data_IF_037839353057
#
_entry.id   IF_037839353057
#
_cell.length_a   1.000
_cell.length_b   1.000
_cell.length_c   1.000
_cell.angle_alpha   90.00
_cell.angle_beta   90.00
_cell.angle_gamma   90.00
#
_symmetry.space_group_name_H-M   'P 1'
#
loop_
_entity.id
_entity.type
_entity.pdbx_description
1 polymer ?
#
# COMPACT_ATOMS: atom_id res chain seq x y z
N UNK A 1 38.88 -50.64 -46.24
CA UNK A 1 37.84 -50.31 -47.15
C UNK A 1 36.26 -49.85 -46.58
N UNK A 2 35.59 -49.03 -47.51
CA UNK A 2 34.77 -48.82 -47.15
C UNK A 2 34.33 -47.45 -46.03
N UNK A 3 34.45 -46.38 -46.33
CA UNK A 3 33.65 -45.16 -45.79
C UNK A 3 31.97 -45.81 -45.95
N UNK A 4 31.76 -45.06 -44.58
CA UNK A 4 29.86 -44.97 -45.22
C UNK A 4 29.77 -43.20 -44.36
N UNK A 5 28.76 -42.38 -45.70
CA UNK A 5 28.97 -40.87 -45.12
C UNK A 5 28.04 -40.43 -43.88
N UNK A 6 28.00 -39.50 -43.89
CA UNK A 6 27.56 -38.28 -43.05
C UNK A 6 25.91 -38.51 -42.59
N UNK A 7 25.02 -38.34 -42.20
CA UNK A 7 24.24 -36.93 -41.79
C UNK A 7 24.70 -35.69 -40.64
N UNK A 8 24.23 -34.77 -40.28
CA UNK A 8 23.52 -34.33 -38.67
C UNK A 8 22.61 -33.74 -38.71
N UNK A 9 22.25 -33.59 -37.09
CA UNK A 9 21.29 -33.02 -36.43
C UNK A 9 21.84 -32.47 -35.44
N UNK A 10 21.80 -31.14 -35.41
CA UNK A 10 22.73 -30.16 -34.42
C UNK A 10 21.59 -30.22 -33.21
N UNK A 11 22.42 -30.50 -32.50
CA UNK A 11 21.84 -30.24 -30.76
C UNK A 11 22.11 -29.50 -29.89
N UNK A 12 21.29 -27.68 -30.11
CA UNK A 12 22.06 -26.90 -29.06
C UNK A 12 21.63 -27.01 -27.38
N UNK A 13 22.46 -27.50 -26.95
CA UNK A 13 22.67 -27.70 -25.88
C UNK A 13 22.29 -26.20 -24.65
N UNK A 14 20.93 -26.29 -24.35
CA UNK A 14 20.59 -25.39 -23.79
C UNK A 14 20.86 -25.42 -22.09
N UNK A 15 22.21 -24.23 -21.64
CA UNK A 15 23.03 -24.82 -20.60
C UNK A 15 21.53 -24.20 -19.66
N UNK A 16 21.49 -24.87 -18.68
CA UNK A 16 20.17 -24.51 -17.65
C UNK A 16 21.62 -24.35 -16.45
N UNK A 17 21.80 -22.75 -16.40
CA UNK A 17 22.25 -22.18 -15.46
C UNK A 17 20.94 -21.94 -14.41
N UNK A 18 20.64 -22.74 -13.57
CA UNK A 18 19.55 -22.42 -12.39
C UNK A 18 20.49 -22.57 -11.28
N UNK A 19 20.83 -21.11 -11.21
CA UNK A 19 21.35 -20.44 -10.08
C UNK A 19 20.65 -18.98 -9.95
N UNK A 20 19.47 -19.30 -8.82
CA UNK A 20 18.65 -18.12 -8.50
C UNK A 20 19.06 -17.61 -6.78
N UNK A 21 20.79 -17.26 -6.68
CA UNK A 21 21.46 -16.83 -5.30
C UNK A 21 20.88 -15.48 -5.58
N UNK A 22 20.16 -14.65 -4.94
CA UNK A 22 20.20 -13.04 -4.79
C UNK A 22 21.15 -13.02 -3.76
N UNK A 23 22.04 -12.99 -4.24
CA UNK A 23 23.46 -12.63 -3.23
C UNK A 23 23.46 -10.90 -3.17
N UNK A 24 23.70 -10.58 -1.86
CA UNK A 24 23.38 -9.28 -1.63
C UNK A 24 24.71 -7.88 -2.69
N UNK A 25 24.21 -7.30 -2.43
CA UNK A 25 24.50 -6.22 -2.87
C UNK A 25 24.40 -5.53 -4.37
N UNK A 26 23.43 -5.96 -5.27
CA UNK A 26 22.68 -5.23 -6.09
C UNK A 26 22.29 -3.73 -5.87
N UNK A 27 22.84 -2.85 -6.28
CA UNK A 27 22.38 -1.49 -6.38
C UNK A 27 21.37 -1.44 -6.96
N UNK A 28 20.53 -1.88 -7.21
CA UNK A 28 18.94 -1.68 -8.17
C UNK A 28 18.81 -0.42 -9.00
N UNK A 29 19.44 -0.36 -9.98
CA UNK A 29 19.62 1.59 -10.26
C UNK A 29 17.98 1.48 -10.88
N UNK A 30 17.07 0.74 -10.96
CA UNK A 30 15.64 1.13 -11.59
C UNK A 30 15.45 2.23 -10.25
N UNK A 31 15.84 1.78 -8.65
CA UNK A 31 15.21 2.33 -7.63
C UNK A 31 15.86 4.28 -8.16
N UNK A 32 16.77 4.52 -9.04
CA UNK A 32 17.01 6.12 -9.24
C UNK A 32 16.23 6.90 -9.36
N UNK A 33 15.67 5.45 -10.66
CA UNK A 33 14.31 6.79 -11.76
C UNK A 33 13.23 6.86 -10.75
N UNK A 34 13.03 6.66 -9.81
CA UNK A 34 11.33 7.59 -9.92
C UNK A 34 12.29 9.01 -9.17
N UNK A 35 10.77 9.62 -9.68
CA UNK A 35 10.67 11.35 -9.22
C UNK A 35 10.31 11.48 -7.84
N UNK A 36 9.22 10.25 -7.40
CA UNK A 36 8.66 10.59 -5.61
C UNK A 36 9.44 9.18 -5.21
N UNK A 37 8.61 9.56 -3.96
CA UNK A 37 8.21 7.82 -3.33
C UNK A 37 6.99 7.65 -2.91
N UNK A 38 5.95 8.27 -3.93
CA UNK A 38 4.73 8.37 -3.81
C UNK A 38 4.37 7.58 -5.08
N UNK A 39 5.39 7.61 -6.40
CA UNK A 39 5.67 7.09 -7.64
C UNK A 39 6.29 5.35 -7.68
N UNK A 40 7.16 5.51 -6.53
CA UNK A 40 7.63 4.37 -6.10
C UNK A 40 6.48 3.34 -5.69
N UNK A 41 6.02 3.59 -4.58
CA UNK A 41 4.65 3.29 -3.57
C UNK A 41 3.91 2.22 -4.34
N UNK A 42 3.65 3.10 -5.84
CA UNK A 42 2.84 3.07 -6.65
C UNK A 42 3.13 1.43 -7.37
N UNK A 43 4.33 2.01 -8.33
CA UNK A 43 5.11 1.43 -9.11
C UNK A 43 5.78 -0.36 -8.51
N UNK A 44 6.30 -0.15 -7.33
CA UNK A 44 6.34 -1.17 -6.91
C UNK A 44 5.60 -1.93 -6.62
N UNK A 45 4.35 -1.63 -6.67
CA UNK A 45 3.11 -2.53 -5.70
C UNK A 45 2.91 -2.60 -4.54
N UNK A 46 3.55 -1.34 -3.50
CA UNK A 46 3.63 -1.51 -2.64
C UNK A 46 2.65 -1.68 -1.63
N UNK A 47 1.37 -1.01 -1.84
CA UNK A 47 0.52 -1.00 -1.50
C UNK A 47 -0.78 -1.82 -2.42
N UNK A 48 -2.08 -2.17 -2.23
CA UNK A 48 -2.75 -2.66 -3.63
C UNK A 48 -2.82 -1.43 -4.51
N UNK A 49 -3.61 -1.53 -5.57
CA UNK A 49 -4.10 -0.62 -6.95
C UNK A 49 -4.61 0.34 -6.55
N UNK A 50 -5.76 0.38 -5.30
CA UNK A 50 -6.59 1.02 -5.01
C UNK A 50 -6.19 2.22 -3.96
N UNK A 51 -5.02 1.91 -3.56
CA UNK A 51 -4.05 2.66 -2.46
C UNK A 51 -4.32 1.90 -0.85
N UNK A 52 -4.83 0.85 -0.87
CA UNK A 52 -5.07 -0.12 0.55
C UNK A 52 -4.58 -1.07 0.77
N UNK A 53 -4.01 -1.56 1.89
CA UNK A 53 -2.96 -2.67 2.56
C UNK A 53 -2.81 -3.73 1.58
N UNK A 54 -1.50 -3.74 1.35
CA UNK A 54 -1.46 -5.21 0.87
C UNK A 54 -1.07 -6.11 1.75
N UNK A 55 -1.04 -7.26 1.61
CA UNK A 55 -0.74 -8.74 2.23
C UNK A 55 0.92 -9.09 1.75
N UNK A 56 1.43 -9.43 2.95
CA UNK A 56 2.66 -9.57 2.74
C UNK A 56 3.29 -10.68 3.90
N UNK A 57 3.92 -12.11 3.43
CA UNK A 57 4.15 -13.07 4.34
C UNK A 57 5.07 -12.46 5.60
N UNK A 58 5.23 -12.47 6.44
CA UNK A 58 6.15 -12.11 7.97
C UNK A 58 7.08 -13.67 8.29
N UNK A 59 6.02 -14.54 8.43
CA UNK A 59 6.96 -15.60 8.72
C UNK A 59 6.02 -16.67 7.40
N UNK A 60 7.01 -17.74 7.14
CA UNK A 60 6.79 -18.58 6.26
C UNK A 60 6.39 -20.24 7.15
N UNK A 61 6.69 -20.35 8.60
CA UNK A 61 6.15 -21.87 8.92
C UNK A 61 7.79 -21.94 9.22
N UNK A 62 7.83 -23.25 10.52
CA UNK A 62 8.44 -23.62 10.59
C UNK A 62 9.63 -24.47 10.12
N UNK A 63 9.56 -24.73 8.75
CA UNK A 63 9.93 -25.49 7.59
C UNK A 63 10.54 -25.18 6.51
N UNK A 64 10.07 -23.47 6.44
CA UNK A 64 10.87 -22.36 5.64
C UNK A 64 11.60 -20.95 6.19
N UNK A 65 11.82 -21.19 7.55
CA UNK A 65 12.40 -20.10 7.64
C UNK A 65 13.59 -19.45 7.01
N UNK A 66 14.53 -19.81 6.53
CA UNK A 66 15.09 -19.05 5.00
C UNK A 66 14.68 -18.09 3.99
N UNK A 67 13.61 -18.29 3.50
CA UNK A 67 13.05 -17.26 3.01
C UNK A 67 12.63 -15.91 3.83
N UNK A 68 13.41 -14.97 2.83
CA UNK A 68 13.00 -13.25 3.43
C UNK A 68 11.37 -13.21 3.26
N UNK A 69 11.27 -12.23 4.66
CA UNK A 69 10.21 -12.26 5.42
C UNK A 69 9.46 -11.03 4.57
N UNK A 70 8.76 -11.09 3.35
CA UNK A 70 8.19 -9.81 2.33
C UNK A 70 7.42 -8.90 3.46
N UNK A 71 7.12 -8.86 4.77
CA UNK A 71 7.20 -7.63 5.29
C UNK A 71 8.46 -6.72 5.36
N UNK A 72 9.38 -7.06 5.50
CA UNK A 72 10.09 -5.93 5.15
C UNK A 72 10.15 -5.70 3.64
N UNK A 73 9.72 -6.05 2.65
CA UNK A 73 9.75 -5.37 1.41
C UNK A 73 9.43 -4.03 1.22
N UNK A 74 8.42 -3.37 2.19
CA UNK A 74 8.04 -1.98 1.54
C UNK A 74 9.41 -0.81 2.51
N UNK A 75 9.69 -1.38 3.58
CA UNK A 75 10.40 -0.57 4.19
C UNK A 75 12.00 -0.95 3.38
N UNK A 76 12.28 -1.85 2.64
CA UNK A 76 13.74 -2.24 2.01
C UNK A 76 13.69 -1.31 0.86
N UNK A 77 12.98 -1.52 0.36
CA UNK A 77 12.27 -0.84 -1.18
C UNK A 77 12.73 0.96 -0.66
N UNK A 78 12.06 1.91 0.21
CA UNK A 78 12.00 2.85 0.40
C UNK A 78 13.54 3.30 1.54
N UNK A 79 13.69 2.66 1.73
CA UNK A 79 15.04 2.51 2.27
C UNK A 79 16.20 2.94 1.07
N UNK A 80 16.16 1.87 0.05
CA UNK A 80 17.25 1.77 -1.02
C UNK A 80 16.69 2.98 -2.07
N UNK A 81 15.68 3.34 -2.17
CA UNK A 81 14.93 5.11 -2.30
C UNK A 81 15.73 5.65 -2.11
N UNK A 82 15.50 6.07 -1.12
CA UNK A 82 16.01 7.53 0.08
C UNK A 82 18.01 7.48 -0.27
N UNK A 83 18.40 6.34 -0.05
CA UNK A 83 20.01 5.49 -0.24
C UNK A 83 20.53 6.38 -1.65
N UNK A 84 19.51 5.93 -2.51
CA UNK A 84 20.04 6.31 -3.80
C UNK A 84 19.89 7.70 -4.84
N UNK A 85 18.83 8.28 -3.49
CA UNK A 85 19.27 9.66 -3.67
C UNK A 85 19.96 10.36 -2.46
N UNK A 86 20.90 9.85 -2.12
CA UNK A 86 21.96 10.36 -1.13
C UNK A 86 21.80 10.81 0.26
N UNK A 87 20.10 10.21 0.84
CA UNK A 87 19.64 10.32 1.90
C UNK A 87 20.06 9.32 2.76
N UNK A 88 19.56 9.79 3.96
CA UNK A 88 19.75 9.00 5.38
C UNK A 88 18.39 8.75 5.68
N UNK A 89 17.82 6.89 5.44
CA UNK A 89 16.48 6.78 6.34
C UNK A 89 16.65 6.66 7.58
N UNK A 90 15.75 6.69 8.72
CA UNK A 90 15.45 6.59 9.90
C UNK A 90 14.40 6.55 10.30
N UNK A 91 14.19 5.57 11.34
CA UNK A 91 12.66 5.28 11.73
C UNK A 91 12.65 7.00 12.67
N UNK A 92 11.35 7.20 12.67
CA UNK A 92 11.09 8.66 13.05
C UNK A 92 10.52 8.20 14.48
N UNK A 93 8.99 7.47 14.45
CA UNK A 93 8.52 6.96 15.10
C UNK A 93 8.12 5.41 15.31
N UNK A 94 7.96 4.58 16.05
CA UNK A 94 7.84 3.00 16.51
C UNK A 94 5.96 2.50 16.25
N UNK A 95 5.70 1.87 15.34
CA UNK A 95 4.08 1.66 15.31
C UNK A 95 4.23 1.08 17.10
N UNK A 96 2.57 1.80 16.64
CA UNK A 96 1.93 1.52 18.30
C UNK A 96 0.37 -0.19 17.42
N UNK A 97 0.89 -0.34 16.28
CA UNK A 97 -0.54 -1.30 15.75
C UNK A 97 -1.48 -0.85 15.79
N UNK A 98 -2.15 0.59 15.92
CA UNK A 98 -3.03 1.39 15.93
C UNK A 98 -4.43 1.35 14.93
N UNK A 99 -3.82 0.64 13.62
CA UNK A 99 -4.92 0.30 12.91
C UNK A 99 -5.01 -1.30 13.30
N UNK A 100 -4.27 -2.14 13.80
CA UNK A 100 -4.92 -3.11 13.75
C UNK A 100 -6.55 -3.67 14.89
N UNK A 101 -7.26 -4.05 14.44
CA UNK A 101 -8.50 -3.81 15.45
C UNK A 101 -8.10 -4.63 16.72
N UNK A 102 -7.93 -6.24 16.00
CA UNK A 102 -8.06 -7.91 17.02
C UNK A 102 -6.38 -7.76 18.11
N UNK A 103 -6.93 -8.19 19.20
CA UNK A 103 -5.81 -7.48 19.88
C UNK A 103 -5.21 -9.14 19.80
N UNK A 104 -5.50 -10.51 19.30
CA UNK A 104 -4.49 -11.15 19.09
C UNK A 104 -3.64 -10.96 18.24
N UNK A 105 -3.67 -10.16 17.30
CA UNK A 105 -3.39 -10.27 16.05
C UNK A 105 -2.21 -9.18 16.09
N UNK A 106 -2.35 -8.15 16.89
CA UNK A 106 -1.44 -7.22 17.72
C UNK A 106 -0.20 -8.01 18.55
N UNK A 107 -1.07 -8.61 19.53
CA UNK A 107 0.23 -9.31 20.10
C UNK A 107 0.83 -10.17 19.48
N UNK A 108 0.63 -11.31 18.51
CA UNK A 108 1.30 -11.97 17.53
C UNK A 108 2.27 -11.22 16.91
N UNK A 109 1.55 -9.97 15.81
CA UNK A 109 2.66 -8.78 15.33
C UNK A 109 3.59 -7.87 16.01
N UNK A 110 3.39 -8.03 17.56
CA UNK A 110 4.27 -7.63 18.45
C UNK A 110 5.46 -8.89 19.23
N UNK A 111 4.91 -10.03 18.75
CA UNK A 111 5.67 -11.39 18.95
C UNK A 111 7.01 -11.05 17.96
N UNK A 112 6.46 -11.05 16.20
CA UNK A 112 7.38 -11.14 15.35
C UNK A 112 8.66 -9.49 15.36
N UNK A 113 9.92 -10.51 15.35
CA UNK A 113 10.94 -9.37 15.40
C UNK A 113 10.57 -8.98 13.43
N UNK A 114 10.15 -9.43 12.44
CA UNK A 114 10.20 -9.47 11.31
C UNK A 114 9.19 -8.25 10.75
N UNK A 115 8.04 -8.41 11.92
CA UNK A 115 7.06 -7.19 11.30
C UNK A 115 7.65 -6.20 12.41
N UNK A 116 8.23 -6.20 13.52
CA UNK A 116 8.55 -4.80 14.37
C UNK A 116 9.59 -3.94 13.52
N UNK A 117 10.58 -4.71 13.13
CA UNK A 117 11.77 -4.14 11.79
C UNK A 117 11.04 -3.14 11.00
N UNK A 118 10.29 -3.91 10.43
CA UNK A 118 9.07 -3.38 9.25
C UNK A 118 8.51 -2.05 9.38
N UNK A 119 7.80 -1.92 10.82
CA UNK A 119 6.97 -1.00 10.49
C UNK A 119 7.20 -0.20 11.20
N UNK A 120 6.07 0.84 11.24
CA UNK A 120 6.29 2.79 11.94
C UNK A 120 5.96 3.71 10.87
N UNK A 121 6.94 4.57 11.36
CA UNK A 121 6.88 6.22 10.34
C UNK A 121 8.34 6.17 10.19
N UNK A 122 9.23 6.23 9.29
CA UNK A 122 10.00 6.66 8.63
C UNK A 122 10.19 7.89 7.87
N UNK A 123 11.29 8.57 8.48
CA UNK A 123 11.90 9.98 7.70
C UNK A 123 13.14 9.47 6.49
N UNK A 124 12.97 9.97 5.59
CA UNK A 124 14.47 10.33 4.50
C UNK A 124 14.28 11.73 4.69
N UNK A 125 15.88 11.98 4.72
CA UNK A 125 16.95 13.38 5.29
C UNK A 125 17.63 13.16 3.71
N UNK A 126 17.34 13.42 2.09
CA UNK A 126 18.49 14.03 1.47
C UNK A 126 19.22 15.01 1.38
N UNK A 127 20.73 14.55 0.80
CA UNK A 127 21.94 16.01 1.23
C UNK A 127 21.35 17.22 0.19
N UNK A 128 20.48 17.38 -0.37
CA UNK A 128 20.07 18.55 -0.88
C UNK A 128 18.76 18.75 0.07
N UNK A 129 18.94 18.51 1.97
CA UNK A 129 17.71 19.38 2.25
C UNK A 129 16.43 18.59 1.98
N UNK A 130 16.04 18.42 0.99
CA UNK A 130 14.19 17.82 1.31
C UNK A 130 14.23 16.07 1.64
N UNK A 131 13.39 16.50 2.17
CA UNK A 131 12.59 15.37 3.33
C UNK A 131 11.97 14.83 3.06
N UNK A 132 11.11 14.07 3.75
CA UNK A 132 9.91 13.29 3.26
C UNK A 132 9.45 11.90 4.40
N UNK A 133 8.17 11.98 4.97
CA UNK A 133 7.81 10.84 6.43
C UNK A 133 7.04 9.91 5.58
N UNK A 134 7.16 8.77 5.75
CA UNK A 134 6.54 7.60 5.30
C UNK A 134 5.94 6.47 6.83
N UNK A 135 4.62 6.44 6.41
CA UNK A 135 4.28 5.72 7.75
C UNK A 135 4.06 4.34 7.02
N UNK A 136 4.65 2.74 7.76
CA UNK A 136 4.44 1.53 6.91
C UNK A 136 3.40 0.87 8.56
N UNK A 137 2.29 1.02 8.56
CA UNK A 137 1.35 0.64 9.63
C UNK A 137 0.34 -1.05 9.18
N UNK A 138 0.76 -2.09 10.59
CA UNK A 138 -0.02 -3.14 9.63
C UNK A 138 -1.63 -2.69 9.91
N UNK A 139 -2.68 -3.35 9.73
CA UNK A 139 -4.10 -3.46 9.39
C UNK A 139 -4.85 -4.66 10.16
N UNK A 140 -4.11 -5.43 9.62
CA UNK A 140 -4.54 -6.60 9.83
C UNK A 140 -3.51 -8.14 10.16
N UNK A 141 -3.74 -8.71 10.40
CA UNK A 141 -2.86 -9.93 10.50
C UNK A 141 -4.15 -11.26 9.59
N UNK A 142 -3.70 -12.77 9.76
CA UNK A 142 -4.07 -13.59 9.30
C UNK A 142 -2.76 -14.95 9.47
N UNK A 143 -3.54 -16.47 9.23
CA UNK A 143 -2.49 -16.82 8.55
C UNK A 143 -3.20 -16.97 6.95
N UNK A 144 -2.39 -17.86 6.24
CA UNK A 144 -2.54 -17.97 4.65
C UNK A 144 -4.05 -19.11 5.04
N UNK A 145 -4.29 -19.37 3.43
CA UNK A 145 -5.30 -20.48 3.33
C UNK A 145 -4.82 -21.41 2.58
N UNK A 146 -3.59 -21.61 2.02
CA UNK A 146 -2.91 -22.51 0.71
C UNK A 146 -2.55 -23.29 1.86
N UNK A 147 -2.40 -23.69 2.91
CA UNK A 147 -2.30 -24.92 3.49
C UNK A 147 -0.90 -24.63 4.32
N UNK A 148 -0.07 -23.92 3.79
CA UNK A 148 1.33 -23.55 4.19
C UNK A 148 1.43 -23.65 5.68
N UNK A 149 0.97 -23.18 6.02
CA UNK A 149 1.55 -22.44 7.53
C UNK A 149 1.55 -21.24 7.65
N UNK A 150 2.06 -20.51 6.46
CA UNK A 150 2.37 -19.10 6.78
C UNK A 150 1.25 -18.35 6.86
N UNK A 151 2.23 -16.95 7.77
CA UNK A 151 1.34 -15.92 7.91
C UNK A 151 1.78 -14.70 7.32
N UNK A 152 0.59 -13.69 7.15
CA UNK A 152 0.43 -12.81 6.40
C UNK A 152 0.22 -11.38 7.23
N UNK A 153 0.67 -10.48 7.25
CA UNK A 153 0.38 -9.03 7.91
C UNK A 153 -0.44 -8.04 6.28
N UNK A 154 -0.91 -7.58 6.66
CA UNK A 154 -1.49 -6.23 5.90
C UNK A 154 -1.00 -5.21 6.14
N UNK A 155 -0.34 -4.47 5.49
CA UNK A 155 0.57 -3.88 5.34
C UNK A 155 0.15 -2.01 4.69
N UNK A 156 -0.35 -1.17 5.29
CA UNK A 156 -0.19 -0.20 4.52
C UNK A 156 0.57 1.17 4.85
N UNK A 157 0.78 0.96 3.45
CA UNK A 157 2.37 2.23 3.24
C UNK A 157 1.50 3.78 2.73
N UNK A 158 1.97 4.92 3.62
CA UNK A 158 1.37 6.49 3.44
C UNK A 158 2.30 7.21 3.24
N UNK A 159 2.11 7.99 2.64
CA UNK A 159 3.43 9.48 2.76
C UNK A 159 2.28 10.35 4.16
N UNK A 160 3.32 10.86 4.89
CA UNK A 160 2.83 12.02 5.78
C UNK A 160 3.62 13.04 6.03
N UNK A 161 2.68 14.34 6.49
CA UNK A 161 3.50 15.20 6.42
C UNK A 161 4.17 14.99 8.44
N UNK A 162 4.90 16.42 8.77
CA UNK A 162 5.54 15.79 9.48
C UNK A 162 4.44 16.02 11.13
N UNK A 163 3.66 17.04 11.09
CA UNK A 163 2.26 17.33 11.54
C UNK A 163 1.36 15.93 11.54
N UNK A 164 1.09 15.30 10.77
CA UNK A 164 0.33 14.12 10.46
C UNK A 164 0.86 13.01 10.88
N UNK A 165 2.16 12.22 10.75
CA UNK A 165 3.01 11.96 11.77
C UNK A 165 3.18 12.01 12.90
N UNK A 166 3.26 13.39 13.84
CA UNK A 166 3.46 13.91 15.18
C UNK A 166 2.24 13.28 15.46
N UNK A 167 1.17 13.57 15.03
CA UNK A 167 -0.01 13.84 15.65
C UNK A 167 -0.79 12.29 15.63
N UNK A 168 -0.32 11.36 14.65
CA UNK A 168 -0.81 9.75 14.63
C UNK A 168 -0.08 8.89 15.76
N UNK A 169 1.19 9.57 15.96
CA UNK A 169 2.04 8.93 16.86
C UNK A 169 1.91 8.96 18.06
N UNK A 170 2.36 10.20 18.26
CA UNK A 170 1.60 10.74 19.84
C UNK A 170 -0.09 10.61 20.07
N UNK A 171 -0.52 10.76 19.18
CA UNK A 171 -1.70 10.43 19.95
C UNK A 171 -2.03 9.03 20.45
N UNK A 172 -1.73 8.16 20.09
CA UNK A 172 -1.70 6.90 20.74
C UNK A 172 -1.04 6.72 21.88
N UNK A 173 0.32 7.02 21.65
CA UNK A 173 1.30 6.80 22.71
C UNK A 173 0.69 7.47 24.00
N UNK A 174 -0.52 8.17 24.06
CA UNK A 174 -1.56 9.00 25.39
C UNK A 174 -2.01 7.83 25.62
N UNK A 175 -2.90 7.11 24.33
CA UNK A 175 -4.15 6.33 24.70
C UNK A 175 -3.48 4.75 25.01
N UNK A 176 -2.31 4.58 24.57
CA UNK A 176 -1.86 3.37 25.08
C UNK A 176 -0.83 3.21 26.78
N UNK A 177 -0.39 4.43 27.04
CA UNK A 177 -0.10 4.72 28.36
C UNK A 177 -1.39 4.63 29.63
N UNK A 178 -2.49 5.49 29.21
CA UNK A 178 -3.79 5.31 29.81
C UNK A 178 -4.04 3.90 30.20
N UNK A 179 -3.85 3.09 29.52
CA UNK A 179 -4.27 1.27 29.46
C UNK A 179 -3.30 0.63 29.89
N UNK A 180 -2.13 1.00 30.33
CA UNK A 180 -1.23 0.10 31.21
C UNK A 180 -0.88 0.54 32.40
N UNK A 181 -1.70 1.96 32.45
CA UNK A 181 -1.75 1.86 33.91
C UNK A 181 -3.26 1.63 34.81
N UNK A 182 -3.82 0.90 34.34
CA UNK A 182 -5.50 -0.26 34.43
C UNK A 182 -4.92 -1.12 35.21
N UNK A 183 -3.70 -2.01 34.42
CA UNK A 183 -3.62 -3.56 34.33
C UNK A 183 -2.72 -4.02 36.01
N UNK A 184 -3.21 -3.38 37.05
CA UNK A 184 -2.67 -3.66 38.44
C UNK A 184 -3.44 -3.41 40.06
N UNK A 185 -4.34 -4.11 40.03
CA UNK A 185 -5.03 -3.84 41.34
C UNK A 185 -5.54 -5.39 41.23
N UNK A 186 -5.56 -5.94 42.20
CA UNK A 186 -6.22 -7.31 43.56
C UNK A 186 -7.43 -6.77 43.66
N UNK A 187 -8.92 -7.63 43.94
CA UNK A 187 -8.58 -8.92 43.84
C UNK A 187 -10.16 -9.25 44.11
N UNK A 188 -10.86 -10.78 43.43
CA UNK A 188 -11.67 -11.53 44.96
C UNK A 188 -13.30 -10.56 44.38
N UNK A 189 -14.15 -11.86 45.00
CA UNK A 189 -15.45 -11.96 45.02
C UNK A 189 -16.47 -11.69 44.48
N UNK A 190 -17.71 -12.03 44.50
CA UNK A 190 -18.53 -13.18 44.84
C UNK A 190 -18.90 -14.40 44.15
N UNK A 191 -19.61 -15.53 44.23
CA UNK A 191 -19.82 -16.69 43.76
C UNK A 191 -21.21 -17.20 43.09
N UNK A 192 -21.74 -17.78 42.13
CA UNK A 192 -22.53 -18.94 42.44
C UNK A 192 -24.24 -18.05 41.79
N UNK A 193 -24.63 -18.07 40.67
CA UNK A 193 -25.86 -19.11 40.65
C UNK A 193 -25.96 -19.83 39.39
N UNK A 194 -25.94 -21.36 39.22
CA UNK A 194 -26.47 -22.40 38.55
C UNK A 194 -28.34 -22.22 38.18
N UNK A 195 -28.18 -23.06 36.68
CA UNK A 195 -29.64 -23.59 36.66
C UNK A 195 -29.87 -23.79 35.33
N UNK A 196 -30.48 -25.43 34.99
CA UNK A 196 -30.11 -26.58 33.76
C UNK A 196 -31.09 -27.03 33.25
N UNK A 197 -31.36 -27.02 31.92
CA UNK A 197 -32.73 -27.87 31.56
C UNK A 197 -32.58 -27.58 29.85
N UNK A 198 -32.09 -28.74 28.69
CA UNK A 198 -32.35 -28.48 27.37
C UNK A 198 -33.32 -29.50 27.29
N UNK A 199 -33.86 -30.06 26.04
CA UNK A 199 -34.61 -29.48 24.61
C UNK A 199 -35.51 -30.57 24.36
N UNK A 200 -36.65 -30.07 23.37
CA UNK A 200 -36.04 -31.04 22.04
C UNK A 200 -36.16 -29.49 20.87
N UNK A 201 -36.62 -29.80 19.55
CA UNK A 201 -36.26 -31.13 18.45
C UNK A 201 -36.22 -30.98 17.51
N UNK A 202 -35.89 -31.64 16.64
CA UNK A 202 -35.56 -32.19 14.94
C UNK A 202 -36.93 -32.52 14.35
N UNK A 203 -37.18 -32.36 13.10
CA UNK A 203 -36.40 -33.37 11.95
C UNK A 203 -35.95 -33.06 10.53
N UNK A 204 -34.71 -33.38 10.09
CA UNK A 204 -34.60 -34.25 9.07
C UNK A 204 -35.86 -34.57 7.84
N UNK A 205 -35.98 -34.90 6.48
CA UNK A 205 -34.22 -34.93 5.97
C UNK A 205 -35.06 -35.43 4.16
N UNK A 206 -34.16 -35.34 3.29
CA UNK A 206 -33.58 -36.41 2.09
C UNK A 206 -32.80 -35.22 0.94
N UNK A 207 -32.48 -35.46 -0.47
CA UNK A 207 -31.67 -36.09 -0.46
C UNK A 207 -31.07 -36.28 -1.71
N UNK A 208 -29.78 -36.63 -2.16
CA UNK A 208 -28.99 -36.51 -3.11
C UNK A 208 -29.45 -36.27 -4.77
N UNK A 209 -28.34 -35.30 -5.36
CA UNK A 209 -27.60 -36.04 -6.32
C UNK A 209 -26.25 -35.65 -6.83
N UNK A 210 -25.15 -36.29 -7.00
CA UNK A 210 -23.45 -35.82 -8.19
C UNK A 210 -23.19 -36.89 -8.72
N UNK A 211 -22.81 -36.97 -9.53
CA UNK A 211 -22.59 -35.67 -10.67
C UNK A 211 -22.29 -35.64 -11.73
N UNK A 212 -21.37 -34.64 -12.22
CA UNK A 212 -20.82 -34.78 -13.62
C UNK A 212 -19.33 -33.71 -13.71
N UNK A 213 -18.54 -33.55 -14.39
CA UNK A 213 -17.55 -33.20 -14.32
C UNK A 213 -17.03 -32.69 -15.82
N UNK A 214 -16.42 -31.37 -16.47
CA UNK A 214 -16.17 -30.81 -17.33
C UNK A 214 -15.32 -30.01 -17.54
N UNK A 215 -14.52 -29.56 -18.43
CA UNK A 215 -13.38 -29.06 -17.97
C UNK A 215 -13.10 -27.22 -18.02
N UNK A 216 -12.55 -26.88 -17.52
CA UNK A 216 -12.16 -25.27 -17.15
C UNK A 216 -12.04 -24.65 -18.26
N UNK A 217 -13.30 -23.59 -18.45
CA UNK A 217 -13.20 -22.81 -19.71
C UNK A 217 -11.60 -21.66 -19.21
N UNK A 218 -10.91 -21.21 -20.14
CA UNK A 218 -10.18 -20.40 -19.83
C UNK A 218 -10.81 -19.21 -19.40
N UNK A 219 -10.08 -18.86 -18.08
CA UNK A 219 -10.12 -17.82 -17.21
C UNK A 219 -10.03 -16.52 -18.41
N UNK A 220 -10.33 -15.72 -17.83
CA UNK A 220 -9.51 -14.27 -19.06
C UNK A 220 -8.42 -13.73 -18.43
N UNK A 221 -7.16 -13.42 -19.13
CA UNK A 221 -6.04 -13.15 -18.69
C UNK A 221 -6.25 -11.59 -17.33
N UNK A 222 -6.15 -11.60 -16.66
CA UNK A 222 -6.52 -10.00 -16.01
C UNK A 222 -5.05 -9.53 -16.89
N UNK A 223 -5.60 -8.48 -17.40
CA UNK A 223 -4.95 -7.13 -18.16
C UNK A 223 -4.19 -6.36 -17.15
N UNK A 224 -2.91 -6.91 -16.48
CA UNK A 224 -2.71 -5.70 -15.49
C UNK A 224 -2.90 -4.55 -15.72
N UNK A 225 -3.46 -3.51 -15.61
CA UNK A 225 -3.36 -2.30 -16.45
C UNK A 225 -2.21 -1.60 -16.15
N UNK A 226 -1.68 -1.05 -17.01
CA UNK A 226 -0.71 -0.10 -16.15
C UNK A 226 -0.84 1.12 -15.75
N UNK A 227 0.18 1.55 -15.17
CA UNK A 227 0.33 2.55 -13.90
C UNK A 227 -0.58 3.78 -14.80
N UNK A 228 -0.24 4.17 -16.42
CA UNK A 228 -0.34 4.93 -17.13
C UNK A 228 -2.47 4.97 -17.62
N UNK A 229 -2.86 3.77 -17.52
CA UNK A 229 -3.85 3.36 -17.42
C UNK A 229 -4.69 3.85 -16.67
N UNK A 230 -4.45 3.20 -15.55
CA UNK A 230 -4.36 3.53 -14.09
C UNK A 230 -5.34 5.26 -13.74
N UNK A 231 -3.69 5.67 -14.18
CA UNK A 231 -3.64 7.25 -13.57
C UNK A 231 -5.27 7.75 -14.43
N UNK A 232 -5.71 7.26 -16.21
CA UNK A 232 -6.19 7.66 -17.02
C UNK A 232 -7.79 7.65 -16.29
N UNK A 233 -7.76 6.57 -16.25
CA UNK A 233 -9.51 5.95 -15.65
C UNK A 233 -9.43 6.77 -14.28
N UNK A 234 -8.23 7.20 -13.68
CA UNK A 234 -8.69 7.53 -12.44
C UNK A 234 -9.33 8.86 -12.75
N UNK A 235 -8.14 9.96 -13.53
CA UNK A 235 -8.67 11.36 -14.35
C UNK A 235 -10.16 11.16 -14.93
N UNK A 236 -10.68 10.74 -15.39
CA UNK A 236 -11.73 10.32 -16.43
C UNK A 236 -13.03 10.45 -15.55
N UNK A 237 -12.66 9.17 -14.75
CA UNK A 237 -13.94 8.64 -13.70
C UNK A 237 -14.22 10.50 -12.56
N UNK A 238 -13.15 10.76 -12.20
CA UNK A 238 -13.10 11.90 -11.48
C UNK A 238 -14.05 13.17 -12.33
N UNK A 239 -13.54 13.32 -13.85
CA UNK A 239 -13.78 14.53 -14.53
C UNK A 239 -15.20 14.44 -14.48
N UNK A 240 -15.60 13.13 -14.88
CA UNK A 240 -17.24 12.79 -15.30
C UNK A 240 -17.74 12.96 -14.38
N UNK A 241 -17.71 12.49 -13.07
CA UNK A 241 -18.09 12.18 -11.86
C UNK A 241 -18.33 13.96 -11.33
N UNK A 242 -17.06 14.75 -10.98
CA UNK A 242 -17.39 16.05 -10.62
C UNK A 242 -18.32 17.28 -11.76
N UNK A 243 -18.34 16.72 -12.90
CA UNK A 243 -19.06 17.44 -14.17
C UNK A 243 -20.49 17.02 -14.03
N UNK A 244 -21.00 16.17 -13.66
CA UNK A 244 -22.19 15.64 -13.30
C UNK A 244 -22.67 16.17 -11.29
N UNK A 245 -21.69 16.59 -10.37
CA UNK A 245 -22.00 17.00 -9.59
C UNK A 245 -22.32 15.60 -8.69
N UNK A 246 -21.95 14.78 -9.63
CA UNK A 246 -22.76 13.03 -8.44
C UNK A 246 -21.00 12.75 -7.79
N UNK A 247 -21.06 12.26 -6.93
CA UNK A 247 -20.13 10.87 -5.62
C UNK A 247 -19.07 12.12 -5.56
N UNK A 248 -19.53 13.53 -5.11
CA UNK A 248 -17.91 14.23 -5.58
C UNK A 248 -16.97 13.83 -4.41
N UNK A 249 -16.99 13.44 -3.08
CA UNK A 249 -16.19 13.10 -2.60
C UNK A 249 -15.07 11.79 -3.15
N UNK A 250 -15.93 10.72 -3.89
CA UNK A 250 -15.12 9.74 -4.40
C UNK A 250 -14.26 10.21 -6.11
N UNK A 251 -14.98 11.43 -6.38
CA UNK A 251 -14.48 11.90 -7.66
C UNK A 251 -13.45 12.96 -7.38
N UNK A 252 -13.59 13.29 -6.13
CA UNK A 252 -12.22 13.92 -5.44
C UNK A 252 -11.11 12.97 -5.26
N UNK A 253 -11.14 11.74 -4.57
CA UNK A 253 -10.58 10.53 -4.20
C UNK A 253 -9.72 10.22 -5.53
N UNK A 254 -10.31 10.04 -6.46
CA UNK A 254 -9.33 9.80 -7.72
C UNK A 254 -9.30 10.68 -8.53
N UNK A 255 -9.45 12.26 -8.98
CA UNK A 255 -8.54 13.19 -8.71
C UNK A 255 -7.34 13.02 -8.41
N UNK A 256 -7.10 12.69 -6.09
CA UNK A 256 -5.98 13.09 -5.90
C UNK A 256 -5.48 11.62 -6.19
N UNK A 257 -5.81 10.41 -6.40
CA UNK A 257 -5.38 9.36 -7.47
C UNK A 257 -4.33 9.28 -7.87
N UNK A 258 -5.34 10.05 -9.39
CA UNK A 258 -4.78 10.33 -10.62
C UNK A 258 -3.60 11.47 -10.60
N UNK A 259 -3.81 12.29 -9.65
CA UNK A 259 -2.46 13.45 -9.36
C UNK A 259 -1.21 12.57 -9.04
N UNK A 260 -1.74 11.91 -7.80
CA UNK A 260 -0.39 11.22 -7.02
C UNK A 260 0.43 10.24 -8.17
N UNK A 261 -0.12 9.49 -9.34
CA UNK A 261 1.10 9.36 -10.32
C UNK A 261 2.02 9.84 -10.73
N UNK A 262 2.01 11.43 -10.66
CA UNK A 262 2.77 12.18 -11.20
C UNK A 262 2.96 12.43 -12.12
N UNK A 263 3.73 12.71 -13.05
CA UNK A 263 4.12 12.72 -14.75
C UNK A 263 4.69 11.64 -15.05
N UNK A 264 3.57 10.53 -15.94
CA UNK A 264 4.38 8.93 -16.39
C UNK A 264 4.58 9.40 -17.70
N UNK A 265 5.69 8.64 -18.31
CA UNK A 265 6.09 8.17 -19.40
C UNK A 265 5.10 7.73 -20.23
N UNK A 266 4.60 8.32 -21.37
CA UNK A 266 3.70 7.64 -22.16
C UNK A 266 2.35 8.17 -21.99
N UNK A 267 2.26 9.13 -20.85
CA UNK A 267 0.79 9.58 -20.83
C UNK A 267 0.86 11.16 -21.26
N UNK A 268 -0.07 11.56 -21.70
CA UNK A 268 0.23 13.02 -22.10
C UNK A 268 0.26 13.91 -20.85
N UNK A 269 1.16 15.17 -20.77
CA UNK A 269 1.35 15.69 -19.83
C UNK A 269 -0.21 16.66 -19.10
N UNK A 270 -1.08 16.54 -19.91
CA UNK A 270 -2.53 17.07 -19.64
C UNK A 270 -3.59 16.27 -18.73
N UNK A 271 -3.09 15.33 -18.41
CA UNK A 271 -3.38 14.01 -17.85
C UNK A 271 -3.02 14.33 -16.11
N UNK A 272 -1.49 14.66 -16.00
CA UNK A 272 -1.16 14.92 -14.53
C UNK A 272 -1.77 16.38 -14.39
N UNK A 273 -1.81 17.45 -15.13
CA UNK A 273 -2.19 18.86 -14.66
C UNK A 273 -3.08 19.14 -14.74
N UNK A 274 -4.10 18.22 -15.33
CA UNK A 274 -5.62 18.50 -14.95
C UNK A 274 -5.87 17.98 -13.87
N UNK A 275 -5.67 16.70 -13.66
CA UNK A 275 -5.74 15.64 -12.54
C UNK A 275 -5.66 16.69 -11.00
N UNK A 276 -4.64 17.83 -11.16
CA UNK A 276 -4.00 18.52 -9.90
C UNK A 276 -4.71 19.64 -10.54
N UNK A 277 -5.69 20.10 -11.53
CA UNK A 277 -6.60 21.19 -11.41
C UNK A 277 -8.10 20.61 -11.06
N UNK A 278 -8.61 19.00 -11.13
CA UNK A 278 -9.32 18.84 -10.41
C UNK A 278 -9.53 18.93 -8.73
N UNK A 279 -7.92 18.33 -8.17
CA UNK A 279 -7.61 18.32 -6.66
C UNK A 279 -7.86 19.49 -6.40
N UNK A 280 -7.03 20.54 -6.85
CA UNK A 280 -7.11 22.02 -6.47
C UNK A 280 -8.70 22.50 -6.10
N UNK A 281 -9.58 22.34 -7.39
CA UNK A 281 -11.03 22.38 -7.14
C UNK A 281 -11.64 21.16 -5.76
N UNK A 282 -11.24 20.19 -6.09
CA UNK A 282 -11.92 19.20 -4.60
C UNK A 282 -11.42 20.46 -3.55
N UNK A 283 -10.17 20.88 -3.29
CA UNK A 283 -9.59 21.49 -2.00
C UNK A 283 -10.36 22.97 -1.97
N UNK A 284 -10.79 23.41 -2.57
CA UNK A 284 -11.37 24.90 -2.70
C UNK A 284 -13.09 25.01 -2.82
N UNK A 285 -13.74 23.78 -3.39
CA UNK A 285 -15.35 24.20 -3.63
C UNK A 285 -16.04 22.65 -3.71
N UNK A 286 -16.00 21.91 -2.89
CA UNK A 286 -16.28 20.23 -2.25
C UNK A 286 -16.37 20.81 -0.88
N UNK A 287 -17.12 21.15 -0.01
CA UNK A 287 -16.84 21.15 1.45
C UNK A 287 -16.45 20.29 1.62
N UNK A 288 -17.32 18.95 1.81
CA UNK A 288 -17.12 17.52 2.27
C UNK A 288 -15.68 16.84 1.96
N UNK A 289 -14.88 17.17 1.08
CA UNK A 289 -13.78 17.26 0.49
C UNK A 289 -12.56 17.91 1.45
N UNK A 290 -12.51 19.53 0.93
CA UNK A 290 -11.99 20.57 1.36
C UNK A 290 -11.76 20.45 3.36
N UNK A 291 -13.05 20.05 3.60
CA UNK A 291 -13.33 19.75 5.69
C UNK A 291 -12.36 18.82 5.95
N UNK A 292 -11.50 17.62 5.52
CA UNK A 292 -10.67 17.02 5.43
C UNK A 292 -9.45 17.10 5.85
N UNK A 293 -9.45 18.55 5.26
CA UNK A 293 -7.69 19.19 5.56
C UNK A 293 -7.90 21.00 6.11
N UNK A 294 -7.37 20.99 7.29
CA UNK A 294 -7.19 21.84 7.90
C UNK A 294 -6.67 22.83 7.46
N UNK A 295 -5.58 22.83 6.04
CA UNK A 295 -4.98 24.17 5.49
C UNK A 295 -5.55 23.54 3.62
N UNK A 296 -7.02 23.02 3.17
CA UNK A 296 -7.07 23.13 2.07
C UNK A 296 -6.62 24.06 1.16
N UNK A 297 -7.04 25.66 1.11
CA UNK A 297 -6.94 26.43 0.42
C UNK A 297 -5.50 26.51 0.57
N UNK A 298 -4.51 26.45 1.27
CA UNK A 298 -3.16 26.71 1.22
C UNK A 298 -2.84 25.72 0.48
N UNK A 299 -3.06 24.27 0.53
CA UNK A 299 -2.91 22.91 -0.58
C UNK A 299 -3.19 23.30 -1.98
N UNK A 300 -4.54 23.57 -2.12
CA UNK A 300 -4.87 24.01 -3.15
C UNK A 300 -4.24 25.38 -4.62
N UNK A 301 -3.62 26.28 -3.52
CA UNK A 301 -2.31 27.03 -3.72
C UNK A 301 -1.00 26.58 -4.00
N UNK A 302 -0.80 25.55 -3.19
CA UNK A 302 0.34 24.91 -3.90
C UNK A 302 0.58 24.09 -5.15
N UNK A 303 -0.78 23.44 -5.25
CA UNK A 303 -0.87 22.92 -6.35
C UNK A 303 -0.78 24.08 -7.56
N UNK A 304 -1.49 24.58 -7.48
CA UNK A 304 -1.78 25.50 -8.95
C UNK A 304 -0.46 26.61 -9.12
N UNK A 305 0.23 26.88 -7.68
CA UNK A 305 1.22 27.33 -7.94
C UNK A 305 2.28 26.69 -9.32
N UNK A 306 2.56 25.36 -8.73
CA UNK A 306 3.08 23.82 -9.07
C UNK A 306 2.83 24.31 -10.51
N UNK A 307 1.41 23.97 -11.38
CA UNK A 307 1.29 23.45 -12.28
C UNK A 307 1.57 25.31 -13.17
N UNK A 308 1.25 26.54 -12.88
CA UNK A 308 1.48 27.80 -13.16
C UNK A 308 2.87 28.23 -13.14
N UNK A 309 3.76 27.49 -12.91
CA UNK A 309 5.35 27.68 -12.33
C UNK A 309 6.22 26.84 -13.31
N UNK A 310 5.89 25.26 -13.00
CA UNK A 310 6.78 24.14 -13.85
C UNK A 310 5.79 23.77 -15.31
N UNK A 311 4.48 23.95 -15.59
CA UNK A 311 3.89 23.57 -16.82
C UNK A 311 3.09 24.92 -17.68
N UNK A 312 3.80 26.18 -17.05
CA UNK A 312 3.23 27.20 -17.99
C UNK A 312 1.41 27.13 -17.78
N UNK A 313 0.69 26.58 -16.84
CA UNK A 313 -1.05 25.84 -17.01
C UNK A 313 -1.86 27.08 -16.72
N UNK A 314 -2.44 27.41 -18.04
CA UNK A 314 -3.48 29.05 -18.06
C UNK A 314 -4.25 28.72 -17.09
N UNK A 315 -4.85 27.40 -16.62
CA UNK A 315 -6.09 27.27 -15.75
C UNK A 315 -5.73 27.67 -14.87
N UNK A 316 -4.04 27.28 -13.98
CA UNK A 316 -3.66 27.35 -13.29
C UNK A 316 -3.77 28.95 -12.75
N UNK A 317 -2.70 29.79 -13.03
CA UNK A 317 -2.74 31.18 -13.39
C UNK A 317 -3.67 31.68 -13.31
N UNK A 318 -4.96 31.49 -13.99
CA UNK A 318 -6.48 32.00 -13.49
C UNK A 318 -6.69 31.61 -12.37
N UNK A 319 -7.08 30.49 -11.95
CA UNK A 319 -7.38 29.90 -10.83
C UNK A 319 -6.86 30.21 -9.02
N UNK A 320 -5.60 30.74 -9.59
CA UNK A 320 -4.45 31.36 -8.89
C UNK A 320 -5.31 32.84 -8.52
N UNK A 321 -5.33 33.66 -9.28
CA UNK A 321 -5.86 35.30 -9.24
C UNK A 321 -7.47 34.56 -8.54
N UNK A 322 -8.14 33.74 -8.69
CA UNK A 322 -9.50 33.84 -8.26
C UNK A 322 -9.40 33.42 -6.60
N UNK A 323 -8.52 32.94 -5.99
CA UNK A 323 -8.28 32.17 -4.77
C UNK A 323 -7.70 33.12 -3.71
N UNK A 324 -6.71 34.18 -4.60
CA UNK A 324 -6.30 35.00 -3.72
C UNK A 324 -7.15 36.07 -2.94
#
# INVERSE_FOLDING_TARGET
MNFKTFILIGGVGIALHGCTSFNGSSSDNSVKNFASPQEMIAQKNINQANGQAKEYVYSWGSNQNEKEPQSLYPRKYLNNYCSAKNGKFSLLYKSTLSLVKNQSDKKLLLASGNVKQGIGAYKCVQSNGHSWIVSIEPVSERKSGDGSNARLVSLQTRLMSADEAKRFYTNVAVTSRAAEKKSSSNEQNTKKALNKSTPPKEPELKKETKPAAELPAAQPVKVVETPQQQQLQAYVSARRDLSKGQNQINACNNAQRAYNYGKLKGTSASVYTDSGMLVARCLTSVPAYSNRFANSKAQAIRILQHLANNYNHAGAKNMLRQIK
#
